data_IF_108373059435
#
_entry.id   IF_108373059435
#
_cell.length_a   1.000
_cell.length_b   1.000
_cell.length_c   1.000
_cell.angle_alpha   90.00
_cell.angle_beta   90.00
_cell.angle_gamma   90.00
#
_symmetry.space_group_name_H-M   'P 1'
#
loop_
_entity.id
_entity.type
_entity.pdbx_description
1 polymer ?
#
# COMPACT_ATOMS: atom_id res chain seq x y z
N UNK A 1 -18.54 24.09 -4.43
CA UNK A 1 -17.71 23.83 -3.69
C UNK A 1 -17.08 22.19 -3.76
N UNK A 2 -16.27 21.73 -4.00
CA UNK A 2 -15.61 20.49 -4.57
C UNK A 2 -15.71 19.89 -3.12
N UNK A 3 -16.41 18.88 -2.47
CA UNK A 3 -15.49 18.16 -1.26
C UNK A 3 -14.27 17.33 -1.51
N UNK A 4 -13.57 17.40 -0.47
CA UNK A 4 -12.20 16.71 -0.44
C UNK A 4 -12.09 15.62 0.75
N UNK A 5 -11.81 14.60 0.69
CA UNK A 5 -11.58 13.31 2.06
C UNK A 5 -10.55 13.04 1.91
N UNK A 6 -9.53 13.37 2.64
CA UNK A 6 -8.32 12.90 3.11
C UNK A 6 -8.67 11.89 3.99
N UNK A 7 -8.28 10.61 4.02
CA UNK A 7 -8.26 10.01 5.07
C UNK A 7 -7.19 9.25 5.47
N UNK A 8 -6.35 9.17 6.50
CA UNK A 8 -4.96 8.24 7.05
C UNK A 8 -5.71 6.73 7.59
N UNK A 9 -4.72 6.32 6.70
CA UNK A 9 -4.98 5.00 8.06
C UNK A 9 -3.68 4.18 8.62
N UNK A 10 -3.37 3.44 8.95
CA UNK A 10 -2.35 2.18 9.83
C UNK A 10 -3.07 1.19 9.34
N UNK A 11 -1.79 0.25 8.86
CA UNK A 11 -2.28 -1.09 8.58
C UNK A 11 -2.01 -1.98 9.95
N UNK A 12 -2.67 -3.23 10.29
CA UNK A 12 -2.75 -3.89 11.66
C UNK A 12 -1.81 -5.62 10.54
N UNK A 13 -1.20 -6.08 11.24
CA UNK A 13 -0.73 -7.16 10.52
C UNK A 13 -2.14 -8.43 10.98
N UNK A 14 -1.85 -9.33 10.02
CA UNK A 14 -3.08 -10.21 10.40
C UNK A 14 -2.43 -11.38 11.46
N UNK A 15 -3.02 -11.62 12.42
CA UNK A 15 -3.19 -11.97 13.56
C UNK A 15 -1.54 -12.12 14.26
N UNK A 16 -2.00 -12.00 16.06
CA UNK A 16 -0.60 -12.26 16.90
C UNK A 16 0.27 -13.02 16.93
N UNK A 17 0.04 -13.94 15.84
CA UNK A 17 0.96 -15.19 16.10
C UNK A 17 1.80 -15.61 14.65
N UNK A 18 1.93 -15.12 13.80
CA UNK A 18 2.47 -14.97 13.09
C UNK A 18 3.69 -13.99 12.73
N UNK A 19 5.40 -14.54 12.45
CA UNK A 19 6.13 -13.46 12.34
C UNK A 19 6.04 -12.51 11.24
N UNK A 20 5.99 -11.32 11.59
CA UNK A 20 6.19 -9.80 10.37
C UNK A 20 7.48 -9.18 10.57
N UNK A 21 7.72 -9.25 9.28
CA UNK A 21 9.10 -7.99 9.38
C UNK A 21 9.17 -7.07 10.60
N UNK A 22 9.59 -6.26 11.09
CA UNK A 22 9.65 -5.11 11.91
C UNK A 22 9.39 -3.77 10.94
N UNK A 23 8.81 -3.88 10.48
CA UNK A 23 8.24 -2.49 9.80
C UNK A 23 6.33 -2.08 10.31
N UNK A 24 6.60 -0.70 9.95
CA UNK A 24 4.93 -0.18 9.92
C UNK A 24 4.76 0.33 8.20
N UNK A 25 3.37 0.25 8.13
CA UNK A 25 2.84 0.81 6.84
C UNK A 25 1.64 1.21 7.02
N UNK A 26 2.05 2.69 6.57
CA UNK A 26 0.43 3.54 6.72
C UNK A 26 0.36 4.66 5.73
N UNK A 27 -0.53 5.19 5.31
CA UNK A 27 -1.10 5.74 4.12
C UNK A 27 -2.03 6.74 4.42
N UNK A 28 -2.77 7.74 2.97
CA UNK A 28 -3.70 8.41 3.06
C UNK A 28 -4.31 7.64 1.69
N UNK A 29 -5.55 8.05 2.28
CA UNK A 29 -6.43 7.86 1.09
C UNK A 29 -7.28 9.31 0.66
N UNK A 30 -7.49 9.82 -0.84
CA UNK A 30 -7.72 10.61 -1.07
C UNK A 30 -8.72 10.76 -2.69
N UNK A 31 -9.83 11.18 -2.10
CA UNK A 31 -11.11 11.31 -3.41
C UNK A 31 -11.27 13.05 -3.85
N UNK A 32 -10.84 12.87 -5.52
CA UNK A 32 -10.94 14.38 -5.94
C UNK A 32 -12.07 13.79 -7.13
N UNK A 33 -13.45 13.71 -7.09
CA UNK A 33 -14.21 13.87 -8.13
C UNK A 33 -14.36 11.92 -8.34
N UNK A 34 -13.85 11.40 -9.81
CA UNK A 34 -13.90 10.21 -9.92
C UNK A 34 -12.25 9.80 -9.80
N UNK A 35 -11.61 10.65 -8.97
CA UNK A 35 -9.64 9.67 -9.13
C UNK A 35 -9.99 9.15 -8.03
N UNK A 36 -9.76 8.49 -7.61
CA UNK A 36 -8.98 7.94 -6.38
C UNK A 36 -7.86 8.08 -5.92
N UNK A 37 -6.94 8.34 -5.02
CA UNK A 37 -5.77 8.70 -5.16
C UNK A 37 -5.01 7.87 -3.66
N UNK A 38 -3.91 6.81 -3.56
CA UNK A 38 -3.83 6.29 -2.76
C UNK A 38 -2.26 6.39 -2.60
N UNK A 39 -2.17 6.60 -1.42
CA UNK A 39 -0.03 6.81 -0.66
C UNK A 39 0.29 5.47 0.07
N UNK A 40 1.04 4.96 0.57
CA UNK A 40 1.48 4.38 1.41
C UNK A 40 3.07 4.85 1.55
N UNK A 41 3.53 4.69 2.93
CA UNK A 41 4.71 4.68 3.74
C UNK A 41 5.05 3.48 3.93
N UNK A 42 6.05 3.07 4.06
CA UNK A 42 6.84 1.51 4.63
C UNK A 42 7.74 2.30 5.27
N UNK A 43 8.04 1.84 6.81
CA UNK A 43 9.33 2.34 7.37
C UNK A 43 9.46 0.87 8.42
N UNK A 44 11.23 1.44 8.92
CA UNK A 44 11.21 0.16 9.37
C UNK A 44 12.55 -0.47 8.49
N UNK A 45 12.67 -2.27 9.61
CA UNK A 45 13.43 -2.65 8.45
C UNK A 45 13.35 -3.38 7.06
N UNK A 46 13.62 -2.27 5.82
CA UNK A 46 13.12 -2.61 4.70
C UNK A 46 14.24 -3.40 4.03
N UNK A 47 15.51 -3.88 4.79
CA UNK A 47 15.85 -5.25 4.45
C UNK A 47 15.49 -6.60 4.00
N UNK A 48 14.51 -6.61 4.94
CA UNK A 48 13.79 -8.19 4.99
C UNK A 48 12.94 -7.90 3.88
N UNK A 49 12.33 -7.32 3.27
CA UNK A 49 11.67 -7.08 2.11
C UNK A 49 11.92 -7.42 0.87
N UNK A 50 11.57 -8.47 -0.23
CA UNK A 50 12.19 -8.57 -1.26
C UNK A 50 11.37 -7.18 -2.41
N UNK A 51 11.72 -6.24 -2.29
CA UNK A 51 11.11 -4.92 -2.73
C UNK A 51 11.06 -5.01 -4.28
N UNK A 52 10.28 -4.94 -5.29
CA UNK A 52 10.36 -5.18 -6.93
C UNK A 52 11.45 -3.93 -7.42
N UNK A 53 12.02 -4.11 -8.47
CA UNK A 53 13.00 -2.77 -8.93
C UNK A 53 11.93 -2.14 -9.23
N UNK A 54 12.42 -0.67 -9.34
CA UNK A 54 11.56 0.40 -10.33
C UNK A 54 11.09 0.01 -11.38
N UNK A 55 9.95 0.28 -12.11
CA UNK A 55 9.71 0.29 -13.23
C UNK A 55 9.84 1.87 -13.39
N UNK A 56 10.84 2.23 -14.97
CA UNK A 56 10.09 3.50 -15.50
C UNK A 56 8.83 3.67 -16.67
N UNK A 57 8.09 2.63 -17.13
CA UNK A 57 7.09 2.29 -17.47
C UNK A 57 6.46 1.29 -16.93
N UNK A 58 5.84 1.24 -15.92
CA UNK A 58 4.55 0.57 -14.86
C UNK A 58 4.00 0.10 -15.89
N UNK A 59 3.22 -0.99 -16.36
CA UNK A 59 2.48 -1.44 -17.14
C UNK A 59 1.20 -2.45 -15.88
N UNK A 60 0.07 -3.06 -16.65
CA UNK A 60 -1.16 -3.80 -15.82
C UNK A 60 -0.06 -4.94 -16.12
N UNK A 61 -0.44 -6.02 -15.20
CA UNK A 61 0.21 -7.34 -15.13
C UNK A 61 -0.46 -7.98 -14.31
N UNK A 62 -0.44 -9.41 -14.47
CA UNK A 62 -1.19 -10.20 -14.02
C UNK A 62 -0.48 -10.88 -12.74
N UNK A 63 -0.96 -11.61 -11.97
CA UNK A 63 -0.26 -12.78 -10.82
C UNK A 63 0.70 -11.96 -9.84
N UNK A 64 0.44 -10.40 -9.68
CA UNK A 64 1.38 -9.72 -9.15
C UNK A 64 1.39 -10.17 -7.24
N UNK A 65 0.66 -10.78 -7.30
CA UNK A 65 0.20 -11.21 -5.78
C UNK A 65 1.06 -12.27 -5.45
N UNK A 66 1.74 -12.67 -6.14
CA UNK A 66 3.10 -13.95 -6.20
C UNK A 66 4.35 -12.99 -5.75
N UNK A 67 4.07 -11.76 -5.41
CA UNK A 67 5.77 -10.94 -5.15
C UNK A 67 4.90 -9.98 -4.10
N UNK A 68 6.08 -9.22 -3.64
CA UNK A 68 5.88 -8.39 -2.45
C UNK A 68 5.19 -7.04 -3.01
N UNK A 69 3.70 -7.07 -2.99
CA UNK A 69 2.92 -6.12 -3.49
C UNK A 69 2.14 -5.28 -2.45
N UNK A 70 1.53 -4.17 -2.63
CA UNK A 70 0.09 -3.70 -1.82
C UNK A 70 -0.65 -3.70 -2.58
N UNK A 71 -2.16 -4.58 -1.68
CA UNK A 71 -3.37 -4.85 -2.21
C UNK A 71 -4.30 -3.43 -1.74
N UNK A 72 -5.41 -3.48 -2.26
CA UNK A 72 -6.21 -2.31 -2.10
C UNK A 72 -7.71 -2.92 -2.55
N UNK A 73 -8.81 -3.54 -1.73
CA UNK A 73 -9.72 -4.14 -1.55
C UNK A 73 -11.01 -2.66 -1.88
N UNK A 74 -11.96 -1.98 -3.05
CA UNK A 74 -12.85 -1.42 -2.57
C UNK A 74 -14.61 -2.43 -2.55
N UNK A 75 -15.64 -1.64 -2.17
CA UNK A 75 -17.00 -1.98 -2.59
C UNK A 75 -17.57 -1.07 -3.06
#
# INVERSE_FOLDING_TARGET
MTTFTCQSFALQPFGPNHPHPAIAIEGQVFRRGTVLTMTYLVSGTLNDLSLPPVSPQPQRRDQLWETTCFEFFWA
#
